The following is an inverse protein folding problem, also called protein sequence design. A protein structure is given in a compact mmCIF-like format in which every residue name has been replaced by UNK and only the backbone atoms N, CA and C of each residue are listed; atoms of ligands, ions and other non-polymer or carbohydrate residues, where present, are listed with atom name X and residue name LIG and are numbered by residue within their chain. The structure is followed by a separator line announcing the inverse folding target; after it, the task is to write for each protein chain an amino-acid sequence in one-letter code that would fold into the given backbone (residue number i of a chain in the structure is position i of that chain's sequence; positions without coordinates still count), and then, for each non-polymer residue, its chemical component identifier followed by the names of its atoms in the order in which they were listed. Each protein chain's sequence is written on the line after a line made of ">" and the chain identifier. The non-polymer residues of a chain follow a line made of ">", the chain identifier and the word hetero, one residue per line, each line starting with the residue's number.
data_IF_971386317076
#
_entry.id   IF_971386317076
#
_cell.length_a   1.000
_cell.length_b   1.000
_cell.length_c   1.000
_cell.angle_alpha   90.00
_cell.angle_beta   90.00
_cell.angle_gamma   90.00
#
_symmetry.space_group_name_H-M   'P 1'
#
loop_
_entity.id
_entity.type
_entity.pdbx_description
1 polymer ?
#
# COMPACT_ATOMS: atom_id res chain seq x y z
N UNK A 1 22.34 9.47 8.40
CA UNK A 1 20.90 9.05 9.67
C UNK A 1 20.44 7.84 8.42
N UNK A 2 20.10 6.91 9.23
CA UNK A 2 19.28 5.80 8.54
C UNK A 2 17.68 6.23 8.58
N UNK A 3 17.28 6.49 7.81
CA UNK A 3 15.55 6.89 7.81
C UNK A 3 14.84 4.95 7.97
N UNK A 4 14.55 5.02 8.90
CA UNK A 4 13.10 3.78 9.19
C UNK A 4 11.91 4.15 9.04
N UNK A 5 11.36 3.17 8.05
CA UNK A 5 9.90 3.38 7.91
C UNK A 5 8.72 2.40 8.32
N UNK A 6 8.13 2.95 9.14
CA UNK A 6 7.06 1.81 9.34
C UNK A 6 5.56 1.95 8.82
N UNK A 7 5.03 0.86 8.97
CA UNK A 7 3.48 0.77 7.96
C UNK A 7 2.72 1.63 8.98
N UNK A 8 1.90 2.54 8.54
CA UNK A 8 0.80 3.27 8.83
C UNK A 8 -0.58 3.09 8.26
N UNK A 9 -1.49 3.12 9.20
CA UNK A 9 -3.01 3.59 8.40
C UNK A 9 -3.13 4.84 7.86
N UNK A 10 -3.74 4.87 6.78
CA UNK A 10 -4.27 5.88 6.05
C UNK A 10 -5.46 6.34 6.48
N UNK A 11 -5.76 7.40 6.52
CA UNK A 11 -7.12 7.73 6.42
C UNK A 11 -8.11 6.78 5.32
N UNK A 12 -7.74 6.74 4.17
CA UNK A 12 -8.24 5.75 3.23
C UNK A 12 -8.96 4.16 3.95
N UNK A 13 -7.92 4.23 4.77
CA UNK A 13 -7.67 2.61 4.88
C UNK A 13 -9.06 2.77 6.30
N UNK A 14 -8.85 3.78 6.83
CA UNK A 14 -10.63 3.84 8.12
C UNK A 14 -12.09 4.16 7.04
N UNK A 15 -11.71 4.68 5.97
CA UNK A 15 -13.04 4.99 4.91
C UNK A 15 -13.41 3.51 4.38
N UNK A 16 -12.74 2.79 4.09
CA UNK A 16 -12.85 1.37 3.49
C UNK A 16 -13.15 0.25 5.00
N UNK A 17 -12.44 0.36 6.07
CA UNK A 17 -12.80 -0.37 7.04
C UNK A 17 -14.35 -0.06 7.27
N UNK A 18 -14.31 1.29 7.66
CA UNK A 18 -15.97 1.88 8.19
C UNK A 18 -17.39 1.49 7.17
N UNK A 19 -16.62 2.20 6.16
CA UNK A 19 -17.67 1.36 4.57
C UNK A 19 -18.05 -0.05 5.03
N UNK A 20 -17.33 -0.84 4.86
CA UNK A 20 -17.18 -2.30 4.91
C UNK A 20 -18.49 -2.73 6.18
N UNK A 21 -17.80 -2.35 7.37
CA UNK A 21 -18.64 -2.39 8.74
C UNK A 21 -20.40 -2.00 8.12
N UNK A 22 -20.87 -0.76 7.99
CA UNK A 22 -21.84 0.06 7.69
C UNK A 22 -22.53 -1.09 6.56
N UNK A 23 -21.99 -1.39 5.53
CA UNK A 23 -23.01 -2.32 4.52
C UNK A 23 -23.47 -3.51 5.51
N UNK A 24 -22.64 -4.08 5.93
CA UNK A 24 -23.04 -5.52 6.66
C UNK A 24 -23.82 -5.26 7.63
N UNK A 25 -23.89 -3.98 8.68
CA UNK A 25 -24.88 -3.64 9.01
C UNK A 25 -26.25 -3.45 8.69
N UNK A 26 -26.21 -2.97 7.08
CA UNK A 26 -27.38 -2.25 7.08
C UNK A 26 -27.90 -3.82 6.00
N UNK A 27 -27.09 -5.06 5.68
CA UNK A 27 -27.50 -5.87 5.12
C UNK A 27 -28.15 -6.37 6.22
N UNK A 28 -27.76 -7.17 7.58
CA UNK A 28 -28.64 -7.24 8.67
C UNK A 28 -29.74 -6.78 9.04
N UNK A 29 -29.57 -5.84 9.13
CA UNK A 29 -30.80 -4.79 9.84
C UNK A 29 -32.10 -5.26 8.30
N UNK A 30 -31.78 -4.84 7.45
CA UNK A 30 -32.72 -4.69 6.39
C UNK A 30 -33.61 -5.73 6.09
N UNK A 31 -33.01 -6.93 6.03
CA UNK A 31 -32.78 -8.15 5.44
C UNK A 31 -34.04 -9.62 6.14
N UNK A 32 -34.64 -9.62 5.54
CA UNK A 32 -35.45 -11.32 6.42
C UNK A 32 -34.97 -12.37 5.85
N UNK A 33 -34.00 -12.34 4.98
CA UNK A 33 -33.35 -13.54 4.54
C UNK A 33 -32.51 -13.86 5.44
N UNK A 34 -32.66 -15.09 6.22
CA UNK A 34 -31.50 -15.35 7.14
C UNK A 34 -29.96 -15.81 5.98
N UNK A 35 -29.88 -16.09 5.08
CA UNK A 35 -28.78 -15.76 4.04
C UNK A 35 -28.03 -14.83 4.05
N UNK A 36 -28.75 -13.34 4.36
CA UNK A 36 -28.41 -12.57 4.01
C UNK A 36 -27.82 -11.69 5.04
N UNK A 37 -28.50 -12.20 6.12
CA UNK A 37 -27.76 -11.97 7.65
C UNK A 37 -26.54 -12.40 7.53
N UNK A 38 -26.41 -13.96 7.29
CA UNK A 38 -25.03 -14.30 7.22
C UNK A 38 -24.08 -13.65 6.49
N UNK A 39 -24.47 -13.22 5.40
CA UNK A 39 -23.74 -12.38 4.32
C UNK A 39 -23.07 -11.44 4.98
N UNK A 40 -24.18 -10.64 5.91
CA UNK A 40 -23.76 -8.94 5.91
C UNK A 40 -22.85 -9.51 7.33
N UNK A 41 -23.24 -10.92 8.30
CA UNK A 41 -22.50 -11.18 9.23
C UNK A 41 -20.53 -11.17 9.31
N UNK A 42 -20.43 -11.98 8.11
CA UNK A 42 -19.16 -12.30 7.18
C UNK A 42 -18.74 -10.68 6.61
N UNK A 43 -19.70 -10.08 6.15
CA UNK A 43 -18.67 -8.65 5.74
C UNK A 43 -18.57 -8.06 7.02
N UNK A 44 -19.02 -7.88 8.38
CA UNK A 44 -18.77 -6.90 9.39
C UNK A 44 -17.68 -7.51 9.65
N UNK A 45 -17.24 -9.13 9.53
CA UNK A 45 -16.09 -9.57 10.29
C UNK A 45 -14.72 -9.68 9.49
N UNK A 46 -15.60 -9.44 8.06
CA UNK A 46 -14.19 -8.80 6.85
C UNK A 46 -13.73 -7.11 7.51
N UNK A 47 -14.33 -6.70 7.13
CA UNK A 47 -14.59 -5.33 7.74
C UNK A 47 -13.44 -5.59 9.38
N UNK A 48 -13.83 -5.71 10.45
CA UNK A 48 -13.10 -5.78 11.08
C UNK A 48 -11.68 -6.66 10.92
N UNK A 49 -11.63 -7.40 10.32
CA UNK A 49 -9.92 -8.11 10.03
C UNK A 49 -9.34 -6.99 9.46
N UNK A 50 -10.07 -6.42 8.05
CA UNK A 50 -9.31 -5.45 7.33
C UNK A 50 -8.79 -3.88 7.88
N UNK A 51 -9.66 -3.73 9.54
CA UNK A 51 -9.20 -2.80 10.22
C UNK A 51 -7.90 -2.91 11.01
N UNK A 52 -7.92 -4.22 11.27
CA UNK A 52 -6.42 -4.79 12.16
C UNK A 52 -5.44 -4.62 11.14
N UNK A 53 -5.69 -5.36 9.88
CA UNK A 53 -4.33 -5.61 8.80
C UNK A 53 -4.21 -4.78 7.80
N UNK A 54 -4.89 -3.84 7.78
CA UNK A 54 -4.43 -2.32 6.77
C UNK A 54 -4.16 -1.37 7.23
N UNK A 55 -2.67 -1.56 6.26
CA UNK A 55 -1.66 -0.74 6.81
C UNK A 55 -0.69 0.05 5.33
N UNK A 56 -1.55 0.94 4.49
CA UNK A 56 -0.89 1.19 3.09
C UNK A 56 -0.19 2.61 3.22
N UNK A 57 0.22 3.36 3.97
CA UNK A 57 1.28 3.67 3.97
C UNK A 57 2.43 4.04 4.87
N UNK A 58 3.65 4.48 4.78
CA UNK A 58 5.03 4.58 5.50
C UNK A 58 5.31 5.39 6.28
N UNK A 59 5.36 5.36 7.31
CA UNK A 59 5.56 7.05 7.89
C UNK A 59 7.26 6.65 8.57
N UNK A 60 8.09 8.11 8.21
CA UNK A 60 9.56 8.04 8.72
C UNK A 60 9.24 8.04 10.69
N UNK A 61 10.37 7.53 11.28
CA UNK A 61 9.85 7.45 12.30
C UNK A 61 10.70 8.36 13.15
N UNK A 62 12.24 9.28 12.46
CA UNK A 62 12.36 10.18 13.09
C UNK A 62 11.87 11.44 12.65
N UNK A 63 11.10 11.78 11.06
CA UNK A 63 10.44 12.85 10.97
C UNK A 63 8.94 12.96 11.46
N UNK A 64 8.43 11.71 11.63
CA UNK A 64 7.26 11.85 11.29
C UNK A 64 6.36 11.70 9.94
N UNK A 65 6.73 12.17 9.47
CA UNK A 65 6.36 12.62 7.95
C UNK A 65 5.58 11.27 7.32
N UNK A 66 4.72 11.64 5.92
CA UNK A 66 3.79 9.79 5.66
C UNK A 66 4.34 9.93 4.48
N UNK A 67 4.45 8.92 3.98
CA UNK A 67 5.00 8.20 2.61
C UNK A 67 4.13 7.18 2.16
N UNK A 68 4.16 7.01 0.79
CA UNK A 68 3.51 6.15 0.03
C UNK A 68 4.28 5.26 -0.81
N UNK A 69 3.94 4.19 -0.59
CA UNK A 69 4.89 3.36 -1.05
C UNK A 69 4.49 2.81 -2.31
N UNK A 70 5.51 2.62 -3.39
CA UNK A 70 5.57 1.80 -4.83
C UNK A 70 6.55 0.73 -4.77
N UNK A 71 5.95 -0.13 -5.49
CA UNK A 71 7.30 -1.10 -5.69
C UNK A 71 6.87 -1.18 -7.03
N UNK A 72 8.08 -1.03 -7.49
CA UNK A 72 8.78 -1.45 -9.26
C UNK A 72 9.64 -2.65 -9.01
N UNK A 73 9.64 -3.37 -10.60
CA UNK A 73 10.55 -4.42 -10.62
C UNK A 73 11.04 -4.68 -11.97
N UNK A 74 12.42 -4.99 -11.87
CA UNK A 74 13.64 -4.83 -12.79
C UNK A 74 13.91 -6.13 -13.57
N UNK A 75 14.37 -6.53 -14.74
CA UNK A 75 15.23 -7.03 -15.09
C UNK A 75 16.78 -7.39 -13.95
N UNK A 76 17.16 -8.62 -13.72
CA UNK A 76 18.15 -8.82 -12.55
C UNK A 76 19.42 -7.80 -13.69
N UNK A 77 19.52 -8.59 -15.26
CA UNK A 77 20.17 -8.24 -16.14
C UNK A 77 20.75 -6.55 -15.96
N UNK A 78 19.44 -5.93 -15.70
CA UNK A 78 19.99 -4.44 -15.53
C UNK A 78 20.03 -3.66 -14.31
N UNK A 79 21.08 -4.62 -13.29
CA UNK A 79 21.11 -4.38 -12.02
C UNK A 79 22.37 -2.77 -12.14
N UNK A 80 23.35 -2.95 -12.40
CA UNK A 80 23.98 -1.67 -12.63
C UNK A 80 23.87 -0.52 -13.33
N UNK A 81 23.09 -0.43 -14.05
CA UNK A 81 22.39 0.12 -14.80
C UNK A 81 21.62 0.82 -13.92
N UNK A 82 20.73 -0.11 -13.12
CA UNK A 82 19.64 0.51 -12.34
C UNK A 82 20.23 1.55 -11.58
N UNK A 83 21.57 0.75 -10.56
CA UNK A 83 22.24 1.49 -9.63
C UNK A 83 23.12 2.79 -10.13
N UNK A 84 23.96 2.64 -11.34
CA UNK A 84 23.94 4.08 -11.63
C UNK A 84 23.06 5.01 -11.76
N UNK A 85 22.09 4.95 -12.42
CA UNK A 85 20.81 5.45 -12.74
C UNK A 85 20.63 6.27 -11.20
N UNK A 86 20.38 5.29 -9.80
CA UNK A 86 19.63 5.90 -8.94
C UNK A 86 20.77 6.51 -8.66
N UNK A 87 22.30 6.69 -8.76
CA UNK A 87 23.90 7.55 -8.15
C UNK A 87 22.90 8.36 -8.92
N UNK A 88 23.16 8.51 -10.06
CA UNK A 88 23.62 10.04 -10.72
C UNK A 88 21.74 10.66 -11.25
N UNK A 89 20.96 10.20 -11.90
CA UNK A 89 19.72 10.99 -11.83
C UNK A 89 18.26 9.67 -12.06
N UNK A 90 17.58 10.07 -10.98
CA UNK A 90 16.13 9.24 -10.87
C UNK A 90 15.44 9.20 -12.11
N UNK A 91 15.52 9.91 -13.22
CA UNK A 91 15.09 10.31 -14.62
C UNK A 91 15.35 9.43 -15.64
N UNK A 92 16.44 8.57 -15.13
CA UNK A 92 16.95 7.70 -16.02
C UNK A 92 16.48 6.40 -15.42
N UNK A 93 15.79 6.48 -14.76
CA UNK A 93 15.24 5.04 -14.28
C UNK A 93 13.72 5.01 -14.81
N UNK A 94 13.34 5.96 -14.97
CA UNK A 94 12.00 5.82 -16.24
C UNK A 94 12.05 5.18 -17.42
N UNK A 95 13.09 4.83 -18.01
CA UNK A 95 13.53 4.43 -18.89
C UNK A 95 14.29 2.99 -19.05
N UNK A 96 13.74 2.60 -17.66
CA UNK A 96 14.81 1.23 -17.60
C UNK A 96 13.42 0.60 -17.61
N UNK A 97 13.17 -0.19 -18.49
CA UNK A 97 11.54 -1.67 -18.76
C UNK A 97 11.49 -1.69 -17.53
N UNK A 98 10.55 -2.01 -16.85
CA UNK A 98 9.76 -2.65 -15.71
C UNK A 98 8.97 -3.97 -16.16
N UNK A 99 9.31 -4.93 -15.58
CA UNK A 99 8.88 -6.62 -15.78
C UNK A 99 7.71 -6.58 -14.89
N UNK A 100 6.49 -6.91 -15.44
CA UNK A 100 5.25 -7.22 -14.70
C UNK A 100 5.29 -8.55 -13.73
N UNK A 101 6.47 -9.06 -14.12
CA UNK A 101 6.70 -10.71 -13.39
C UNK A 101 7.71 -10.38 -11.81
N UNK A 102 7.31 -10.85 -10.99
CA UNK A 102 8.15 -11.01 -10.06
C UNK A 102 8.81 -11.96 -9.36
N UNK A 103 8.89 -13.46 -10.31
CA UNK A 103 9.43 -14.36 -10.35
C UNK A 103 11.26 -14.61 -10.21
N UNK A 104 11.91 -13.26 -11.06
CA UNK A 104 13.46 -13.41 -11.41
C UNK A 104 13.96 -11.64 -11.32
N UNK A 105 13.13 -11.19 -10.74
CA UNK A 105 13.10 -9.31 -10.86
C UNK A 105 13.80 -8.82 -9.51
N UNK A 106 14.68 -7.76 -9.95
CA UNK A 106 15.12 -6.75 -9.02
C UNK A 106 13.93 -5.87 -8.35
N UNK A 107 13.34 -5.87 -7.33
CA UNK A 107 12.51 -5.11 -6.35
C UNK A 107 13.56 -3.78 -5.91
N UNK A 108 12.42 -2.82 -6.44
CA UNK A 108 12.44 -1.39 -6.17
C UNK A 108 11.57 -1.12 -5.22
N UNK A 109 11.76 -0.67 -3.92
CA UNK A 109 10.60 0.07 -3.14
C UNK A 109 10.90 1.42 -3.00
N UNK A 110 9.55 2.19 -3.80
CA UNK A 110 9.85 4.18 -3.91
C UNK A 110 9.10 4.40 -2.85
N UNK A 111 9.62 5.09 -1.69
CA UNK A 111 8.53 5.76 -0.86
C UNK A 111 8.62 7.18 -1.07
N UNK A 112 7.70 7.88 -1.32
CA UNK A 112 7.28 8.98 -1.68
C UNK A 112 6.09 10.13 -1.15
N UNK A 113 6.42 11.32 -0.81
CA UNK A 113 5.43 11.92 -0.17
C UNK A 113 5.39 13.57 -1.12
N UNK A 114 3.83 13.56 -1.68
CA UNK A 114 4.36 15.30 -2.23
C UNK A 114 3.74 16.05 -1.23
N UNK A 115 3.82 15.85 0.01
CA UNK A 115 3.29 17.08 0.99
C UNK A 115 4.78 17.46 1.46
N UNK A 116 5.49 16.72 1.81
CA UNK A 116 7.10 16.68 2.02
C UNK A 116 8.02 16.92 0.72
N UNK A 117 7.40 16.83 -0.34
CA UNK A 117 8.59 16.88 -1.41
C UNK A 117 9.48 16.33 -1.88
N UNK A 118 9.26 15.14 -1.21
CA UNK A 118 10.75 13.86 -0.97
C UNK A 118 10.55 12.25 -1.17
N UNK A 119 11.59 12.12 -1.98
CA UNK A 119 11.49 10.71 -2.58
C UNK A 119 12.36 9.92 -1.84
N UNK A 120 12.34 8.69 -1.62
CA UNK A 120 13.56 7.93 -0.70
C UNK A 120 13.39 6.31 -1.62
#
# INVERSE_FOLDING_TARGET
>A
METNFVKTRTFSDYIITAALILLGLILIVLSDSSSMIIAGAMIIITGRVLFFCLKSAWKDTSTGDMYQGKVLYYNRSKKNALLDALRKNLAEVSDIEVEESAQKSLRLDVYYSQDVNKIY
#
